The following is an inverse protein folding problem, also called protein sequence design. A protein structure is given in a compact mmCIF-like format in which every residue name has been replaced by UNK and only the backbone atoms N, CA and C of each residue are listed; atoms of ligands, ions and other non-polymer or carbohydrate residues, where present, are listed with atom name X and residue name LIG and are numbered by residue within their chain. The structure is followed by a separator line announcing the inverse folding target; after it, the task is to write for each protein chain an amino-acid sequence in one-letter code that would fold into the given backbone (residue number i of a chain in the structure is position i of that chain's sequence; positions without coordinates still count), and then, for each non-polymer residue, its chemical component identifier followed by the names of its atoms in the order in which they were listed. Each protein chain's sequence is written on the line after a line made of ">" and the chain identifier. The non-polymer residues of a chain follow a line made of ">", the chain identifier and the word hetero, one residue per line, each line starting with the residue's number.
data_IF_060485768577
#
_entry.id   IF_060485768577
#
_cell.length_a   1.000
_cell.length_b   1.000
_cell.length_c   1.000
_cell.angle_alpha   90.00
_cell.angle_beta   90.00
_cell.angle_gamma   90.00
#
_symmetry.space_group_name_H-M   'P 1'
#
loop_
_entity.id
_entity.type
_entity.pdbx_description
1 polymer ?
#
# COMPACT_ATOMS: atom_id res chain seq x y z
N UNK A 1 25.66 -4.42 10.29
CA UNK A 1 26.07 -4.07 9.04
C UNK A 1 24.76 -4.53 8.23
N UNK A 2 23.70 -3.73 7.78
CA UNK A 2 22.62 -3.96 6.83
C UNK A 2 23.28 -4.18 5.22
N UNK A 3 22.67 -5.24 4.74
CA UNK A 3 23.23 -5.50 3.71
C UNK A 3 21.99 -5.21 2.66
N UNK A 4 22.33 -4.45 1.66
CA UNK A 4 21.38 -4.01 0.60
C UNK A 4 20.99 -4.98 -0.36
N UNK A 5 19.71 -5.51 -0.37
CA UNK A 5 19.02 -6.10 -1.21
C UNK A 5 18.47 -5.45 -2.47
N UNK A 6 18.81 -5.14 -3.74
CA UNK A 6 18.64 -5.24 -4.85
C UNK A 6 17.61 -5.56 -5.80
N UNK A 7 16.20 -5.98 -5.40
CA UNK A 7 15.83 -7.07 -5.70
C UNK A 7 14.80 -6.52 -7.30
N UNK A 8 15.59 -6.70 -8.33
CA UNK A 8 14.59 -6.23 -9.86
C UNK A 8 13.83 -7.40 -10.17
N UNK A 9 12.17 -7.24 -9.75
CA UNK A 9 11.15 -8.04 -10.11
C UNK A 9 10.94 -7.72 -11.62
N UNK A 10 11.34 -8.26 -12.62
CA UNK A 10 11.26 -8.14 -14.39
C UNK A 10 10.05 -9.62 -14.49
N UNK A 11 9.08 -9.59 -14.04
CA UNK A 11 8.23 -10.72 -14.14
C UNK A 11 6.89 -10.50 -14.11
N UNK A 12 5.48 -10.83 -14.78
CA UNK A 12 4.02 -10.68 -14.09
C UNK A 12 3.77 -11.95 -13.66
N UNK A 13 4.28 -12.91 -13.43
CA UNK A 13 4.41 -13.90 -12.00
C UNK A 13 4.10 -13.50 -10.37
N UNK A 14 2.87 -13.85 -9.63
CA UNK A 14 3.45 -14.05 -8.34
C UNK A 14 4.41 -14.07 -7.76
N UNK A 15 5.15 -12.99 -6.72
CA UNK A 15 6.42 -13.42 -6.47
C UNK A 15 6.51 -13.12 -4.77
N UNK A 16 6.70 -14.45 -4.07
CA UNK A 16 6.88 -13.95 -2.76
C UNK A 16 8.26 -13.56 -2.13
N UNK A 17 7.97 -12.46 -1.29
CA UNK A 17 9.52 -11.78 -0.78
C UNK A 17 9.06 -11.77 0.79
N UNK A 18 9.99 -13.10 1.35
CA UNK A 18 9.94 -13.18 2.31
C UNK A 18 11.41 -12.27 3.37
N UNK A 19 11.26 -11.13 4.12
CA UNK A 19 11.66 -10.09 4.31
C UNK A 19 12.08 -10.48 5.97
N UNK A 20 13.16 -11.44 5.99
CA UNK A 20 13.64 -12.30 7.62
C UNK A 20 14.07 -11.43 8.49
N UNK A 21 13.04 -10.99 9.76
CA UNK A 21 13.28 -10.11 11.02
C UNK A 21 11.63 -9.69 11.51
N UNK A 22 11.70 -8.71 11.97
CA UNK A 22 10.27 -8.01 12.54
C UNK A 22 9.71 -7.22 11.10
N UNK A 23 8.89 -6.46 11.09
CA UNK A 23 7.80 -6.07 10.45
C UNK A 23 9.12 -4.87 9.40
N UNK A 24 8.81 -5.54 7.91
CA UNK A 24 10.03 -5.19 6.63
C UNK A 24 9.81 -3.66 6.60
N UNK A 25 11.10 -2.86 6.48
CA UNK A 25 10.74 -1.22 5.63
C UNK A 25 11.06 -1.38 4.28
N UNK A 26 10.18 -0.76 3.76
CA UNK A 26 10.32 -0.54 1.95
C UNK A 26 10.27 1.28 1.84
N UNK A 27 11.33 1.62 1.58
CA UNK A 27 11.31 2.95 0.78
C UNK A 27 11.45 3.47 -0.30
N UNK A 28 10.59 4.22 -0.73
CA UNK A 28 10.21 4.91 -1.77
C UNK A 28 10.97 6.42 -2.00
N UNK A 29 12.24 6.29 -3.11
CA UNK A 29 12.83 7.93 -2.81
C UNK A 29 12.72 8.43 -3.93
N UNK A 30 12.02 7.68 -4.72
CA UNK A 30 11.53 8.40 -6.36
C UNK A 30 10.07 8.76 -5.96
N UNK A 31 10.14 10.51 -5.84
CA UNK A 31 8.32 10.89 -5.67
C UNK A 31 7.60 10.81 -6.90
N UNK A 32 8.16 10.75 -8.03
CA UNK A 32 7.55 10.26 -8.86
C UNK A 32 7.02 9.14 -9.25
N UNK A 33 7.10 8.47 -8.39
CA UNK A 33 6.83 6.58 -8.59
C UNK A 33 6.39 5.94 -7.31
N UNK A 34 5.17 5.12 -7.48
CA UNK A 34 4.38 4.59 -6.54
C UNK A 34 5.72 3.57 -5.80
N UNK A 35 5.06 3.58 -4.31
CA UNK A 35 6.64 2.64 -3.65
C UNK A 35 6.39 0.90 -4.09
N UNK A 36 4.61 0.93 -4.28
CA UNK A 36 4.18 -0.72 -4.36
C UNK A 36 3.47 -0.82 -5.33
N UNK A 37 3.37 -1.07 -6.85
CA UNK A 37 2.01 -1.14 -7.75
C UNK A 37 1.77 -2.84 -7.23
N UNK A 38 0.35 -2.94 -6.86
CA UNK A 38 -0.19 -4.29 -6.72
C UNK A 38 -0.95 -4.72 -8.14
N UNK A 39 -0.63 -6.17 -8.26
CA UNK A 39 -1.69 -6.91 -9.33
C UNK A 39 -2.42 -7.66 -8.54
N UNK A 40 -3.26 -8.58 -8.99
CA UNK A 40 -4.44 -9.43 -8.26
C UNK A 40 -3.78 -10.71 -8.29
N UNK A 41 -4.64 -10.44 -6.86
CA UNK A 41 -4.39 -11.63 -6.13
C UNK A 41 -2.76 -11.60 -5.02
N UNK A 42 -2.39 -10.14 -4.84
CA UNK A 42 -0.99 -9.45 -3.98
C UNK A 42 -1.28 -9.86 -2.61
N UNK A 43 -0.34 -9.81 -1.91
CA UNK A 43 -0.49 -10.13 -0.36
C UNK A 43 0.41 -9.06 -0.07
N UNK A 44 0.75 -8.26 1.06
CA UNK A 44 1.24 -7.70 1.78
C UNK A 44 0.96 -8.21 3.44
N UNK A 45 1.82 -8.82 4.11
CA UNK A 45 2.19 -8.79 5.50
C UNK A 45 2.97 -8.40 5.86
N UNK A 46 2.35 -7.26 7.13
CA UNK A 46 4.17 -7.07 8.23
C UNK A 46 4.98 -6.15 7.66
N UNK A 47 4.34 -4.91 6.70
CA UNK A 47 5.35 -4.16 6.07
C UNK A 47 5.15 -3.03 6.57
N UNK A 48 6.18 -1.97 6.39
CA UNK A 48 6.00 -0.39 6.52
C UNK A 48 6.96 0.00 5.47
N UNK A 49 6.04 0.75 5.00
CA UNK A 49 5.72 1.78 3.29
C UNK A 49 6.60 3.21 3.97
N UNK A 50 7.27 3.81 3.41
CA UNK A 50 7.85 5.06 3.60
C UNK A 50 8.18 5.95 2.29
N UNK A 51 7.67 7.10 1.88
CA UNK A 51 7.79 7.71 0.74
C UNK A 51 7.06 7.37 -0.17
N UNK A 52 7.86 7.82 -1.56
CA UNK A 52 6.91 7.62 -2.96
C UNK A 52 6.15 8.67 -3.40
N UNK A 53 5.61 8.61 -4.56
CA UNK A 53 4.52 9.50 -5.52
C UNK A 53 3.28 8.29 -3.72
N UNK A 54 2.37 7.66 -4.87
CA UNK A 54 1.81 7.05 -3.57
C UNK A 54 2.42 5.77 -3.05
N UNK A 55 2.34 5.28 -1.49
CA UNK A 55 2.38 4.27 -0.81
C UNK A 55 2.27 2.79 -1.97
N UNK A 56 0.99 3.03 -1.79
CA UNK A 56 0.24 1.62 -2.38
C UNK A 56 -0.64 1.81 -3.43
N UNK A 57 -0.38 1.44 -4.83
CA UNK A 57 -1.61 1.64 -5.87
C UNK A 57 -2.11 0.13 -6.24
N UNK A 58 -3.71 0.28 -5.96
CA UNK A 58 -4.26 -0.77 -6.79
C UNK A 58 -5.47 -0.48 -8.16
N UNK A 59 -4.67 -0.78 -9.20
CA UNK A 59 -5.85 -0.42 -10.56
C UNK A 59 -6.01 -1.73 -10.36
N UNK A 60 -7.45 -1.89 -10.92
CA UNK A 60 -8.36 -2.87 -11.68
C UNK A 60 -7.64 -4.30 -10.67
N UNK A 61 -7.25 -4.40 -9.45
CA UNK A 61 -7.05 -5.64 -9.02
C UNK A 61 -7.86 -6.38 -7.93
N UNK A 62 -8.35 -7.40 -8.07
CA UNK A 62 -9.01 -8.53 -7.53
C UNK A 62 -8.49 -9.53 -6.11
N UNK A 63 -8.63 -9.58 -5.12
CA UNK A 63 -8.19 -10.29 -4.39
C UNK A 63 -7.64 -10.12 -3.72
N UNK A 64 -6.71 -8.87 -3.54
CA UNK A 64 -5.75 -7.92 -2.93
C UNK A 64 -5.71 -8.42 -1.15
N UNK A 65 -4.94 -8.89 -0.74
CA UNK A 65 -4.94 -8.89 0.94
C UNK A 65 -3.48 -8.05 1.42
N UNK A 66 -3.97 -7.02 2.63
CA UNK A 66 -3.08 -6.41 3.50
C UNK A 66 -3.31 -6.67 4.77
N UNK A 67 -2.20 -7.35 5.43
CA UNK A 67 -2.05 -7.44 6.93
C UNK A 67 -0.88 -6.81 7.71
N UNK A 68 -1.28 -5.84 8.87
CA UNK A 68 -0.01 -5.37 9.14
C UNK A 68 0.54 -4.15 8.45
N UNK A 69 0.10 -3.87 7.96
CA UNK A 69 0.34 -2.95 6.89
C UNK A 69 0.54 -1.40 6.95
N UNK A 70 2.13 -0.78 7.39
CA UNK A 70 1.91 0.94 7.78
C UNK A 70 2.61 1.55 6.81
N UNK A 71 1.77 2.90 6.17
CA UNK A 71 1.98 3.57 4.42
C UNK A 71 2.20 5.02 5.90
N UNK A 72 3.30 5.36 5.60
CA UNK A 72 3.52 6.55 6.22
C UNK A 72 4.99 7.86 5.25
N UNK A 73 4.30 9.42 5.00
CA UNK A 73 5.19 10.07 4.47
C UNK A 73 5.08 9.48 3.18
N UNK A 74 4.05 9.38 2.08
CA UNK A 74 3.81 9.41 0.97
C UNK A 74 4.03 10.94 0.24
N UNK A 75 4.28 10.75 -0.62
CA UNK A 75 3.84 12.72 -1.42
C UNK A 75 2.42 12.61 -1.70
N UNK A 76 1.72 11.47 -1.98
CA UNK A 76 0.33 11.17 -3.24
C UNK A 76 -0.18 10.88 -1.52
N UNK A 77 -1.55 9.28 -2.05
CA UNK A 77 -2.08 8.89 -1.07
C UNK A 77 -1.12 7.74 -0.37
N UNK A 78 -2.03 7.73 0.68
CA UNK A 78 -0.68 6.42 2.02
C UNK A 78 -1.41 5.02 1.03
N UNK A 79 -2.73 4.92 0.34
CA UNK A 79 -3.44 3.50 -0.14
C UNK A 79 -3.89 3.89 -1.20
N UNK A 80 -4.03 3.76 -2.88
CA UNK A 80 -4.83 4.47 -3.68
C UNK A 80 -5.23 3.25 -4.57
N UNK A 81 -6.75 2.79 -4.57
CA UNK A 81 -6.95 1.86 -5.31
C UNK A 81 -8.33 2.21 -6.02
N UNK A 82 -7.83 2.07 -7.61
CA UNK A 82 -8.83 3.07 -8.75
C UNK A 82 -9.13 1.24 -9.78
N UNK A 83 -9.88 1.86 -10.72
CA UNK A 83 -10.54 0.68 -11.57
C UNK A 83 -10.86 -0.39 -11.07
N UNK A 84 -12.34 -0.13 -10.91
CA UNK A 84 -13.04 -1.17 -10.17
C UNK A 84 -12.80 -2.67 -9.16
N UNK A 85 -11.89 -2.21 -8.39
CA UNK A 85 -10.64 -3.07 -7.72
C UNK A 85 -11.87 -3.86 -6.68
N UNK A 86 -11.48 -5.02 -6.67
CA UNK A 86 -12.65 -6.12 -5.80
C UNK A 86 -12.06 -7.41 -4.93
N UNK A 87 -12.28 -7.23 -3.84
CA UNK A 87 -12.16 -8.46 -3.41
C UNK A 87 -10.88 -7.96 -2.29
N UNK A 88 -10.80 -6.66 -2.49
CA UNK A 88 -9.62 -6.24 -1.59
C UNK A 88 -9.93 -6.19 0.37
N UNK A 89 -8.82 -6.73 0.67
CA UNK A 89 -9.08 -6.90 2.09
C UNK A 89 -7.76 -6.41 3.03
N UNK A 90 -7.82 -5.81 3.80
CA UNK A 90 -7.13 -5.15 4.63
C UNK A 90 -7.43 -5.60 6.22
N UNK A 91 -6.37 -5.83 7.23
CA UNK A 91 -6.82 -5.95 8.49
C UNK A 91 -5.29 -5.74 9.38
N UNK A 92 -5.69 -5.00 10.28
CA UNK A 92 -4.67 -3.85 10.92
C UNK A 92 -3.99 -3.08 9.91
N UNK A 93 -4.46 -1.97 9.14
CA UNK A 93 -3.86 -1.11 8.46
C UNK A 93 -3.80 0.22 8.82
N UNK A 94 -2.26 1.21 8.78
CA UNK A 94 -1.59 2.08 9.14
C UNK A 94 -1.71 2.94 8.19
N UNK A 95 -2.45 4.43 7.62
CA UNK A 95 -1.68 5.45 6.84
C UNK A 95 -1.66 6.69 7.62
N UNK A 96 -0.53 7.26 7.52
CA UNK A 96 -0.56 8.59 8.37
C UNK A 96 0.72 9.60 7.66
N UNK A 97 0.50 10.73 7.99
CA UNK A 97 1.15 12.20 7.51
C UNK A 97 1.44 11.45 5.78
N UNK A 98 0.98 11.61 5.17
CA UNK A 98 0.85 11.62 3.60
C UNK A 98 0.47 12.89 3.03
N UNK A 99 1.13 12.93 1.98
CA UNK A 99 0.89 14.08 1.29
C UNK A 99 -0.60 14.66 0.15
N UNK A 100 -1.27 13.77 0.84
CA UNK A 100 -2.67 13.79 -0.13
C UNK A 100 -3.85 12.89 0.96
N UNK A 101 -4.47 11.90 0.35
CA UNK A 101 -5.31 10.98 1.23
C UNK A 101 -4.57 9.68 2.20
N UNK A 102 -5.17 9.21 3.24
CA UNK A 102 -4.43 8.14 4.03
C UNK A 102 -5.01 6.92 2.99
N UNK A 103 -6.53 6.58 2.37
CA UNK A 103 -7.02 5.90 2.05
C UNK A 103 -7.87 6.58 0.87
N UNK A 104 -7.51 6.38 -0.23
CA UNK A 104 -8.26 6.64 -1.47
C UNK A 104 -8.80 5.59 -2.16
N UNK A 105 -10.19 5.68 -2.91
CA UNK A 105 -11.07 4.76 -2.78
C UNK A 105 -11.81 5.21 -4.17
N UNK A 106 -11.27 5.08 -5.56
CA UNK A 106 -12.33 5.06 -6.77
C UNK A 106 -12.99 3.75 -7.03
N UNK A 107 -14.47 4.13 -7.80
CA UNK A 107 -15.14 3.49 -8.07
C UNK A 107 -16.09 2.14 -7.79
N UNK A 108 -16.37 1.45 -8.25
CA UNK A 108 -17.37 0.56 -7.08
C UNK A 108 -17.12 -0.82 -6.93
N UNK A 109 -15.75 -0.47 -6.17
CA UNK A 109 -14.61 -1.77 -5.93
C UNK A 109 -15.38 -2.03 -4.89
N UNK A 110 -15.11 -3.32 -3.84
CA UNK A 110 -15.24 -3.79 -2.92
C UNK A 110 -14.45 -4.20 -2.08
N UNK A 111 -14.10 -3.88 -1.28
CA UNK A 111 -13.36 -3.55 -0.01
C UNK A 111 -13.61 -3.95 1.33
N UNK A 112 -12.75 -4.22 1.93
CA UNK A 112 -13.42 -5.08 3.43
C UNK A 112 -12.18 -4.43 4.75
N UNK A 113 -12.34 -3.35 5.26
CA UNK A 113 -11.40 -3.27 5.98
C UNK A 113 -11.69 -3.55 7.41
N UNK A 114 -10.55 -4.86 8.64
CA UNK A 114 -11.28 -5.34 9.85
C UNK A 114 -9.35 -5.27 10.46
N UNK A 115 -10.07 -5.41 11.46
CA UNK A 115 -8.83 -4.91 12.83
C UNK A 115 -8.84 -3.25 13.14
N UNK A 116 -8.04 -2.87 13.85
CA UNK A 116 -7.63 -1.75 13.66
C UNK A 116 -6.91 -0.80 12.15
N UNK A 117 -7.93 0.00 11.86
CA UNK A 117 -7.41 0.86 10.94
C UNK A 117 -7.23 2.23 10.86
N UNK A 118 -6.54 2.86 11.07
CA UNK A 118 -5.95 4.20 11.34
C UNK A 118 -5.34 5.39 10.20
N UNK A 119 -5.64 6.20 10.28
CA UNK A 119 -5.79 7.33 9.02
C UNK A 119 -5.45 8.19 9.71
N UNK A 120 -4.21 9.40 9.61
CA UNK A 120 -4.24 10.23 10.69
C UNK A 120 -3.30 11.01 9.91
N UNK A 121 -2.90 12.36 10.28
CA UNK A 121 -2.12 13.10 9.70
C UNK A 121 -1.69 13.51 8.61
N UNK A 122 -2.94 12.62 7.61
CA UNK A 122 -2.77 12.95 6.12
C UNK A 122 -3.42 14.72 5.83
N UNK A 123 -2.70 14.76 4.52
CA UNK A 123 -2.80 16.34 4.63
C UNK A 123 -4.22 17.00 3.81
N UNK A 124 -4.56 15.85 3.05
CA UNK A 124 -6.10 15.64 2.51
C UNK A 124 -7.29 15.06 3.55
N UNK A 125 -7.78 14.08 3.37
CA UNK A 125 -8.34 13.34 4.12
C UNK A 125 -8.14 12.06 4.57
N UNK A 126 -8.81 11.71 5.30
CA UNK A 126 -8.44 10.10 6.42
C UNK A 126 -8.57 8.87 5.44
N UNK A 127 -10.01 9.45 4.93
CA UNK A 127 -10.47 8.21 4.05
C UNK A 127 -11.32 9.07 3.15
N UNK A 128 -11.14 9.13 1.46
CA UNK A 128 -11.99 9.42 0.49
C UNK A 128 -12.53 8.65 -0.41
N UNK A 129 -13.51 8.36 -1.03
CA UNK A 129 -14.24 7.86 -1.55
C UNK A 129 -14.84 8.35 -2.32
N UNK A 130 -14.63 7.97 -3.78
CA UNK A 130 -15.35 8.78 -4.93
C UNK A 130 -16.05 7.85 -5.99
#
# INVERSE_FOLDING_TARGET
>A
GGQSVTAKLSGGGTATFNLGGSDGTIQGTNVANNVITLGTGNTLNGITITGGADGILGNNVTGTTLTKVTVTGAGGNGAEFTGNSTNVKASDFTSTNNGLDGLHIEDNGTYNFTGTTLLSGNLDDGLDIT
#
